data_IF_883490735392
#
_entry.id   IF_883490735392
#
_cell.length_a   1.000
_cell.length_b   1.000
_cell.length_c   1.000
_cell.angle_alpha   90.00
_cell.angle_beta   90.00
_cell.angle_gamma   90.00
#
_symmetry.space_group_name_H-M   'P 1'
#
loop_
_entity.id
_entity.type
_entity.pdbx_description
1 polymer ?
#
# COMPACT_ATOMS: atom_id res chain seq x y z
N UNK A 1 -7.44 16.83 -31.72
CA UNK A 1 -6.64 15.89 -32.21
C UNK A 1 -5.58 16.55 -31.28
N UNK A 2 -5.18 15.21 -30.54
CA UNK A 2 -3.60 15.06 -30.30
C UNK A 2 -2.76 14.88 -31.05
N UNK A 3 -1.93 15.89 -31.62
CA UNK A 3 -0.86 15.37 -32.70
C UNK A 3 0.34 15.01 -32.59
N UNK A 4 0.24 13.24 -32.34
CA UNK A 4 0.82 12.99 -31.89
C UNK A 4 2.24 12.42 -32.81
N UNK A 5 3.30 13.03 -32.67
CA UNK A 5 4.36 12.27 -33.81
C UNK A 5 4.51 10.50 -33.85
N UNK A 6 4.10 10.74 -35.32
CA UNK A 6 3.89 9.18 -36.03
C UNK A 6 5.00 8.29 -36.46
N UNK A 7 6.33 8.79 -36.31
CA UNK A 7 7.53 8.42 -36.15
C UNK A 7 7.65 6.81 -35.21
N UNK A 8 8.12 5.96 -35.87
CA UNK A 8 8.20 4.57 -35.35
C UNK A 8 9.04 4.67 -34.06
N UNK A 9 10.22 5.78 -33.93
CA UNK A 9 10.33 5.72 -32.35
C UNK A 9 9.50 6.50 -31.23
N UNK A 10 8.52 7.01 -31.85
CA UNK A 10 7.39 7.58 -31.07
C UNK A 10 6.50 6.14 -30.61
N UNK A 11 5.93 5.41 -31.22
CA UNK A 11 5.09 4.39 -31.16
C UNK A 11 5.55 3.39 -30.48
N UNK A 12 7.49 3.39 -30.81
CA UNK A 12 7.97 1.89 -30.14
C UNK A 12 7.91 2.84 -28.31
N UNK A 13 8.36 4.28 -28.39
CA UNK A 13 8.21 4.31 -26.92
C UNK A 13 6.45 4.36 -26.31
N UNK A 14 5.50 4.66 -26.98
CA UNK A 14 4.37 4.81 -26.54
C UNK A 14 3.75 3.68 -26.41
N UNK A 15 4.21 2.31 -27.21
CA UNK A 15 4.27 0.71 -26.55
C UNK A 15 4.97 1.01 -25.13
N UNK A 16 5.91 0.56 -25.61
CA UNK A 16 6.88 0.24 -24.34
C UNK A 16 6.19 1.30 -22.70
N UNK A 17 5.90 2.15 -23.27
CA UNK A 17 5.46 2.85 -21.46
C UNK A 17 3.87 2.68 -21.44
N UNK A 18 3.26 2.23 -22.47
CA UNK A 18 1.97 1.08 -21.79
C UNK A 18 1.81 -0.03 -21.62
N UNK A 19 3.06 -1.08 -21.28
CA UNK A 19 3.33 -2.03 -20.82
C UNK A 19 4.01 -1.37 -19.67
N UNK A 20 4.45 -0.70 -19.05
CA UNK A 20 5.07 -0.69 -17.86
C UNK A 20 4.27 -1.17 -17.00
N UNK A 21 3.23 -0.50 -16.23
CA UNK A 21 2.54 -0.87 -15.48
C UNK A 21 1.62 -2.48 -15.71
N UNK A 22 2.12 -3.12 -16.73
CA UNK A 22 1.47 -4.42 -17.05
C UNK A 22 2.61 -5.58 -16.46
N UNK A 23 3.91 -5.14 -16.81
CA UNK A 23 5.04 -5.49 -16.16
C UNK A 23 5.27 -5.73 -14.88
N UNK A 24 5.07 -3.82 -14.40
CA UNK A 24 5.04 -4.13 -13.04
C UNK A 24 4.31 -4.44 -12.27
N UNK A 25 2.77 -4.96 -12.45
CA UNK A 25 1.80 -5.68 -12.43
C UNK A 25 2.63 -6.77 -11.63
N UNK A 26 2.79 -7.71 -12.88
CA UNK A 26 3.83 -9.16 -12.64
C UNK A 26 4.55 -9.02 -11.54
N UNK A 27 5.60 -8.18 -11.60
CA UNK A 27 6.76 -8.09 -10.85
C UNK A 27 5.87 -7.94 -9.39
N UNK A 28 4.78 -7.23 -9.17
CA UNK A 28 4.74 -7.18 -7.79
C UNK A 28 3.85 -8.44 -7.12
N UNK A 29 3.16 -8.88 -8.08
CA UNK A 29 2.35 -10.40 -7.47
C UNK A 29 3.35 -11.45 -7.13
N UNK A 30 4.43 -11.65 -8.07
CA UNK A 30 5.78 -12.16 -7.70
C UNK A 30 6.42 -12.02 -6.60
N UNK A 31 6.51 -10.85 -5.92
CA UNK A 31 7.52 -10.53 -4.50
C UNK A 31 6.36 -10.60 -3.68
N UNK A 32 4.96 -10.14 -4.29
CA UNK A 32 4.21 -10.86 -2.44
C UNK A 32 3.95 -12.21 -2.45
N UNK A 33 4.33 -13.47 -3.53
CA UNK A 33 4.07 -14.35 -3.53
C UNK A 33 5.43 -14.59 -2.71
N UNK A 34 6.48 -13.99 -3.04
CA UNK A 34 8.08 -14.82 -2.65
C UNK A 34 7.79 -14.30 -1.22
N UNK A 35 7.71 -13.05 -0.72
CA UNK A 35 7.51 -12.56 0.35
C UNK A 35 6.63 -13.65 1.41
N UNK A 36 5.28 -13.76 0.64
CA UNK A 36 4.14 -14.76 1.46
C UNK A 36 4.77 -15.99 1.56
N UNK A 37 5.44 -16.61 1.13
CA UNK A 37 6.50 -17.96 0.79
C UNK A 37 7.51 -17.79 1.79
N UNK A 38 8.18 -16.60 1.64
CA UNK A 38 9.30 -16.57 3.11
C UNK A 38 8.83 -16.73 4.42
N UNK A 39 7.28 -16.13 4.60
CA UNK A 39 6.45 -15.96 6.12
C UNK A 39 6.00 -17.27 5.98
N UNK A 40 5.44 -18.44 5.35
CA UNK A 40 4.73 -19.51 5.63
C UNK A 40 5.09 -20.83 4.68
N UNK A 41 6.66 -20.77 4.63
CA UNK A 41 6.80 -21.63 3.47
C UNK A 41 5.47 -22.84 3.13
N UNK A 42 4.29 -22.10 2.56
CA UNK A 42 3.23 -22.75 2.46
C UNK A 42 2.64 -22.40 0.40
N UNK A 43 3.79 -22.82 -0.17
CA UNK A 43 3.01 -22.66 -1.54
C UNK A 43 2.05 -21.91 -2.48
N UNK A 44 0.72 -23.23 -1.79
CA UNK A 44 -0.56 -22.73 -1.84
C UNK A 44 -1.31 -21.67 -1.34
N UNK A 45 -1.10 -21.43 -0.26
CA UNK A 45 -1.41 -20.12 0.35
C UNK A 45 -0.67 -19.01 0.11
N UNK A 46 0.63 -19.16 -0.16
CA UNK A 46 1.55 -17.68 -1.08
C UNK A 46 0.63 -17.52 -2.28
N UNK A 47 0.32 -18.70 -3.47
CA UNK A 47 0.11 -18.18 -4.47
C UNK A 47 -1.53 -17.48 -4.59
N UNK A 48 -2.16 -18.05 -3.37
CA UNK A 48 -3.99 -17.45 -3.42
C UNK A 48 -3.49 -16.54 -2.98
N UNK A 49 -2.88 -15.43 -1.83
CA UNK A 49 -2.49 -14.38 -1.41
C UNK A 49 -2.15 -13.36 -2.49
N UNK A 50 -1.13 -14.24 -3.51
CA UNK A 50 -0.92 -13.12 -4.55
C UNK A 50 -1.78 -13.09 -5.90
N UNK A 51 -2.55 -14.38 -6.10
CA UNK A 51 -3.78 -13.92 -6.91
C UNK A 51 -4.95 -13.16 -6.48
N UNK A 52 -5.23 -13.35 -5.32
CA UNK A 52 -5.66 -12.47 -4.13
C UNK A 52 -5.71 -10.82 -4.72
N UNK A 53 -4.44 -10.50 -4.72
CA UNK A 53 -4.11 -9.13 -4.73
C UNK A 53 -3.96 -8.34 -6.22
N UNK A 54 -3.56 -9.95 -7.18
CA UNK A 54 -3.08 -9.56 -8.51
C UNK A 54 -4.95 -9.79 -9.15
N UNK A 55 -5.67 -10.17 -9.11
CA UNK A 55 -7.08 -10.53 -10.05
C UNK A 55 -8.11 -10.18 -8.76
N UNK A 56 -8.42 -10.00 -7.75
CA UNK A 56 -8.87 -9.69 -6.62
C UNK A 56 -9.76 -8.48 -6.38
N UNK A 57 -8.45 -7.44 -6.43
CA UNK A 57 -8.41 -6.38 -6.33
C UNK A 57 -8.19 -5.21 -7.13
N UNK A 58 -8.33 -3.98 -6.83
CA UNK A 58 -7.66 -2.78 -8.35
C UNK A 58 -6.40 -2.58 -8.79
N UNK A 59 -5.77 -4.09 -8.04
CA UNK A 59 -4.36 -4.08 -8.77
C UNK A 59 -4.40 -4.72 -10.43
N UNK A 60 -5.64 -4.76 -10.78
CA UNK A 60 -5.74 -5.52 -12.19
C UNK A 60 -5.89 -3.93 -12.98
N UNK A 61 -6.90 -3.54 -12.87
CA UNK A 61 -7.35 -2.25 -13.41
C UNK A 61 -6.07 -0.97 -13.18
N UNK A 62 -5.26 -1.01 -12.74
CA UNK A 62 -3.87 -0.10 -12.65
C UNK A 62 -3.35 -0.81 -13.16
N UNK A 63 -3.23 -1.73 -13.28
CA UNK A 63 -1.93 -2.27 -14.45
C UNK A 63 -2.29 -1.48 -16.15
N UNK A 64 -2.80 -1.04 -16.41
CA UNK A 64 -3.42 -0.30 -17.25
C UNK A 64 -3.19 0.90 -17.49
N UNK A 65 -3.09 1.53 -16.76
CA UNK A 65 -2.92 3.22 -16.64
C UNK A 65 -1.35 3.35 -16.17
N UNK A 66 -0.88 4.22 -16.35
CA UNK A 66 0.30 5.04 -16.16
C UNK A 66 0.76 5.95 -15.06
N UNK A 67 0.04 4.81 -13.81
CA UNK A 67 -0.32 5.14 -12.29
C UNK A 67 1.17 5.23 -11.51
N UNK A 68 1.75 6.31 -10.66
CA UNK A 68 2.56 6.31 -10.13
C UNK A 68 2.47 5.26 -8.60
N UNK A 69 1.31 5.07 -8.71
CA UNK A 69 0.47 4.56 -7.12
C UNK A 69 1.30 2.96 -7.23
N UNK A 70 0.97 1.80 -8.24
CA UNK A 70 1.74 0.75 -8.25
C UNK A 70 2.86 0.71 -8.46
N UNK A 71 3.77 1.40 -8.58
CA UNK A 71 5.46 1.23 -8.43
C UNK A 71 5.79 1.81 -7.33
N UNK A 72 5.35 2.77 -6.83
CA UNK A 72 5.42 3.14 -4.93
C UNK A 72 5.19 2.19 -4.33
N UNK A 73 3.99 1.38 -4.23
CA UNK A 73 3.53 0.48 -3.60
C UNK A 73 4.58 -0.81 -3.63
N UNK A 74 5.04 -1.26 -4.72
CA UNK A 74 6.01 -2.35 -5.08
C UNK A 74 7.35 -1.93 -4.21
N UNK A 75 7.78 -0.56 -4.27
CA UNK A 75 8.96 -0.21 -3.51
C UNK A 75 8.85 -0.48 -1.82
N UNK A 76 7.49 -0.06 -1.46
CA UNK A 76 7.39 -0.16 -0.04
C UNK A 76 7.56 -1.78 0.22
N UNK A 77 6.48 -2.36 -0.86
CA UNK A 77 7.08 -3.82 -0.29
C UNK A 77 8.11 -4.49 0.01
N UNK A 78 8.86 -3.87 -1.22
CA UNK A 78 10.58 -4.58 -1.47
C UNK A 78 10.96 -4.06 -0.44
N UNK A 79 10.86 -3.25 0.18
CA UNK A 79 11.05 -2.65 1.87
C UNK A 79 10.82 -3.25 3.13
N UNK A 80 9.92 -3.99 3.21
CA UNK A 80 8.87 -4.55 3.95
C UNK A 80 10.26 -6.42 3.69
N UNK A 81 9.78 -6.68 2.50
CA UNK A 81 10.48 -7.97 2.08
C UNK A 81 12.17 -8.02 2.15
N UNK A 82 12.65 -7.05 1.78
CA UNK A 82 14.45 -6.49 2.17
C UNK A 82 14.61 -7.09 3.19
N UNK A 83 13.95 -6.30 4.32
CA UNK A 83 13.77 -5.97 5.82
C UNK A 83 14.19 -7.21 6.57
N UNK A 84 12.93 -7.65 5.99
CA UNK A 84 12.74 -9.44 6.36
C UNK A 84 13.54 -10.27 5.81
N UNK A 85 14.12 -10.37 4.47
CA UNK A 85 15.43 -10.69 4.36
C UNK A 85 16.53 -11.09 5.48
N UNK A 86 16.52 -9.37 5.95
CA UNK A 86 17.93 -9.04 6.38
C UNK A 86 17.92 -9.44 7.53
N UNK A 87 16.69 -9.35 8.44
CA UNK A 87 15.99 -9.92 9.33
C UNK A 87 16.76 -11.67 9.60
N UNK A 88 16.34 -12.33 8.80
CA UNK A 88 16.05 -13.91 9.23
C UNK A 88 17.43 -14.32 8.12
N UNK A 89 18.34 -14.14 7.49
CA UNK A 89 19.54 -14.31 7.12
C UNK A 89 20.67 -13.76 7.47
N UNK A 90 20.13 -12.83 8.39
CA UNK A 90 21.59 -11.94 9.50
C UNK A 90 22.67 -11.10 8.33
N UNK A 91 22.14 -10.85 7.28
CA UNK A 91 22.78 -10.40 6.54
C UNK A 91 22.50 -8.71 6.23
N UNK A 92 23.58 -7.86 5.81
CA UNK A 92 23.45 -6.43 5.67
C UNK A 92 23.04 -6.36 4.58
N UNK A 93 23.05 -6.33 3.14
CA UNK A 93 22.69 -6.55 2.06
C UNK A 93 21.46 -6.05 2.22
N UNK A 94 20.44 -7.00 2.61
CA UNK A 94 18.98 -6.88 2.29
C UNK A 94 18.15 -5.87 2.64
N UNK A 95 19.38 -4.78 3.83
CA UNK A 95 18.19 -4.25 4.24
C UNK A 95 18.58 -3.38 3.62
N UNK A 96 19.93 -2.51 2.99
CA UNK A 96 19.99 -1.59 2.18
C UNK A 96 19.20 -1.99 0.84
N UNK A 97 19.13 -2.83 0.24
CA UNK A 97 18.15 -3.11 -0.87
C UNK A 97 17.32 -2.34 -0.48
N UNK A 98 16.50 -3.12 1.00
CA UNK A 98 14.97 -2.49 1.42
C UNK A 98 15.47 -1.25 1.72
N UNK A 99 16.80 -0.15 1.99
CA UNK A 99 16.63 1.42 1.83
C UNK A 99 16.64 1.68 0.53
N UNK A 100 17.20 1.32 -0.70
CA UNK A 100 17.41 1.33 -1.94
C UNK A 100 15.48 1.48 -2.39
N UNK A 101 15.01 0.52 -2.32
CA UNK A 101 13.09 0.51 -2.48
C UNK A 101 12.60 1.48 -2.06
N UNK A 102 13.08 1.30 -0.72
CA UNK A 102 12.16 2.39 -0.15
C UNK A 102 12.78 4.20 -0.48
N UNK A 103 13.59 4.09 -0.67
CA UNK A 103 13.98 5.39 -1.12
C UNK A 103 13.40 5.63 -2.43
N UNK A 104 13.42 4.97 -3.40
CA UNK A 104 13.24 4.54 -5.04
C UNK A 104 11.48 4.71 -4.64
N UNK A 105 11.05 4.67 -3.86
CA UNK A 105 9.25 4.86 -3.44
C UNK A 105 8.79 6.19 -3.41
N UNK A 106 10.16 6.89 -2.31
CA UNK A 106 10.02 8.25 -2.32
C UNK A 106 9.56 9.35 -3.41
N UNK A 107 11.07 8.63 -4.60
CA UNK A 107 11.18 9.70 -5.62
C UNK A 107 10.23 9.23 -6.32
N UNK A 108 9.48 7.74 -6.61
CA UNK A 108 8.30 7.66 -7.16
C UNK A 108 6.85 8.81 -6.86
N UNK A 109 6.56 8.56 -5.57
CA UNK A 109 5.64 9.35 -5.08
C UNK A 109 6.13 9.52 -3.27
N UNK A 110 5.51 10.89 -3.00
CA UNK A 110 6.25 11.57 -1.65
C UNK A 110 5.56 11.40 -0.83
N UNK A 111 4.04 10.31 -1.11
CA UNK A 111 3.16 9.74 -0.03
C UNK A 111 3.62 8.57 0.81
N UNK A 112 4.53 7.90 -0.30
CA UNK A 112 5.62 6.48 0.38
C UNK A 112 5.88 6.64 1.90
N UNK A 113 6.37 8.08 2.26
CA UNK A 113 6.84 8.30 2.86
C UNK A 113 6.17 8.20 4.86
N UNK A 114 4.92 7.91 4.08
CA UNK A 114 3.69 7.45 5.27
C UNK A 114 4.19 6.08 5.91
N UNK A 115 4.57 5.22 5.00
CA UNK A 115 4.97 4.07 5.29
C UNK A 115 5.80 3.79 6.13
N UNK A 116 6.98 4.39 6.26
CA UNK A 116 8.22 4.15 6.51
C UNK A 116 8.25 4.24 8.27
N UNK A 117 7.83 5.03 8.91
CA UNK A 117 7.58 5.01 10.37
C UNK A 117 6.72 3.23 11.06
N UNK A 118 6.17 2.67 10.00
CA UNK A 118 5.58 1.26 10.01
C UNK A 118 6.99 0.41 9.67
N UNK A 119 7.77 0.50 8.69
CA UNK A 119 9.24 0.10 7.96
C UNK A 119 10.32 0.18 9.73
N UNK A 120 10.23 1.21 10.42
CA UNK A 120 10.99 1.61 11.55
C UNK A 120 10.69 0.90 12.89
N UNK A 121 8.86 0.62 13.07
CA UNK A 121 8.55 0.57 13.84
C UNK A 121 9.09 -1.29 13.81
N UNK A 122 9.20 -1.66 12.47
CA UNK A 122 9.17 -3.25 12.10
C UNK A 122 10.28 -3.50 12.67
N UNK A 123 11.53 -2.66 12.16
CA UNK A 123 12.83 -2.96 12.56
C UNK A 123 13.45 -2.67 14.12
N UNK A 124 12.35 -1.89 14.46
CA UNK A 124 12.81 -1.55 16.00
C UNK A 124 12.06 -3.10 16.96
N UNK A 125 10.89 -3.52 16.82
CA UNK A 125 10.27 -4.34 17.60
C UNK A 125 10.97 -5.87 16.94
N UNK A 126 11.79 -5.74 15.89
CA UNK A 126 12.66 -7.11 15.65
C UNK A 126 13.77 -7.14 16.30
N UNK A 127 14.44 -5.57 16.91
CA UNK A 127 15.47 -5.93 17.23
C UNK A 127 14.97 -6.33 19.12
N UNK A 128 14.15 -5.67 19.32
CA UNK A 128 13.67 -5.54 20.70
C UNK A 128 13.25 -7.04 21.01
N UNK A 129 12.70 -7.73 20.08
CA UNK A 129 12.22 -9.12 20.24
C UNK A 129 13.57 -9.84 20.53
N UNK A 130 14.53 -9.53 19.75
CA UNK A 130 15.56 -10.30 20.16
C UNK A 130 16.34 -10.24 21.18
N UNK A 131 16.50 -9.00 21.06
CA UNK A 131 17.40 -8.38 22.48
C UNK A 131 17.06 -9.10 23.50
N UNK A 132 15.64 -9.61 23.67
CA UNK A 132 14.44 -10.04 24.92
C UNK A 132 14.49 -11.39 25.51
N UNK A 133 15.25 -12.30 23.51
CA UNK A 133 15.42 -13.66 23.86
C UNK A 133 16.91 -13.60 24.63
N UNK A 134 17.65 -12.94 24.00
CA UNK A 134 19.11 -13.06 24.62
C UNK A 134 19.81 -12.75 26.05
N UNK A 135 18.23 -12.15 26.93
CA UNK A 135 18.50 -12.50 28.56
C UNK A 135 18.52 -13.70 28.74
N UNK A 136 19.24 -14.63 29.43
CA UNK A 136 19.49 -15.83 29.89
C UNK A 136 18.43 -15.53 31.31
N UNK A 137 17.61 -16.71 31.78
CA UNK A 137 16.52 -16.78 32.73
C UNK A 137 17.26 -16.59 33.64
N UNK A 138 16.76 -15.92 34.57
CA UNK A 138 17.53 -15.75 36.14
C UNK A 138 17.42 -16.86 36.51
N UNK A 139 18.24 -17.88 37.52
CA UNK A 139 17.90 -18.83 38.03
C UNK A 139 17.03 -18.39 39.16
N UNK A 140 15.69 -19.16 38.99
CA UNK A 140 14.53 -19.22 39.86
C UNK A 140 15.27 -19.26 41.32
N UNK A 141 15.18 -18.54 42.42
CA UNK A 141 15.89 -19.04 43.53
C UNK A 141 14.39 -19.78 44.52
N UNK A 142 14.70 -20.75 44.29
CA UNK A 142 13.94 -22.03 44.93
C UNK A 142 14.27 -23.07 45.58
N UNK A 143 14.74 -22.33 46.77
CA UNK A 143 14.66 -23.18 48.16
C UNK A 143 15.38 -24.89 48.33
N UNK A 144 16.32 -24.42 49.07
CA UNK A 144 17.39 -25.58 49.51
C UNK A 144 18.36 -24.46 50.81
N UNK A 145 17.40 -23.51 51.34
CA UNK A 145 18.41 -23.30 53.14
C UNK A 145 17.44 -24.54 53.90
N UNK A 146 18.11 -25.72 53.93
CA UNK A 146 18.32 -26.36 55.54
C UNK A 146 18.95 -27.53 55.50
N UNK A 147 19.87 -27.56 55.88
CA UNK A 147 20.94 -28.55 56.34
C UNK A 147 22.20 -28.26 56.20
N UNK A 148 22.88 -27.86 57.49
CA UNK A 148 24.33 -28.09 58.13
C UNK A 148 24.33 -28.70 59.24
N UNK A 149 23.78 -29.53 59.40
CA UNK A 149 24.34 -30.32 60.87
C UNK A 149 25.87 -30.90 60.91
N UNK A 150 26.24 -31.30 62.10
CA UNK A 150 27.85 -31.42 62.59
C UNK A 150 28.36 -32.61 61.73
N UNK A 151 29.92 -32.27 61.35
CA UNK A 151 30.75 -33.22 62.28
C UNK A 151 32.01 -33.99 61.22
N UNK A 152 33.11 -33.81 61.69
CA UNK A 152 34.33 -34.29 61.62
C UNK A 152 35.17 -34.13 60.46
N UNK A 153 36.85 -34.16 61.58
CA UNK A 153 37.99 -33.73 60.98
C UNK A 153 38.81 -35.51 60.19
N UNK A 154 39.30 -35.25 59.76
CA UNK A 154 40.78 -35.45 59.50
C UNK A 154 41.77 -35.61 58.57
N UNK A 155 42.25 -34.89 58.16
CA UNK A 155 44.25 -35.15 58.36
C UNK A 155 44.47 -35.79 56.97
N UNK A 156 45.96 -35.25 56.57
CA UNK A 156 47.09 -35.92 55.82
C UNK A 156 46.89 -36.73 54.46
N UNK A 157 47.43 -35.59 53.62
CA UNK A 157 48.73 -35.72 53.03
C UNK A 157 48.94 -35.79 51.52
N UNK A 158 50.51 -34.97 51.46
CA UNK A 158 51.09 -34.90 50.07
C UNK A 158 50.64 -34.36 48.93
N UNK A 159 51.44 -33.61 48.35
CA UNK A 159 52.01 -33.10 47.01
C UNK A 159 52.11 -34.03 45.82
N UNK A 160 51.55 -33.49 44.21
CA UNK A 160 52.45 -33.65 43.50
C UNK A 160 52.14 -32.88 42.49
N UNK A 161 52.80 -31.47 41.94
CA UNK A 161 53.18 -31.25 40.53
C UNK A 161 52.16 -31.54 39.24
N UNK A 162 52.28 -30.20 38.51
CA UNK A 162 52.32 -29.69 37.11
C UNK A 162 50.78 -30.64 36.45
N UNK A 163 49.80 -29.27 36.70
CA UNK A 163 49.72 -28.42 34.93
C UNK A 163 49.00 -27.11 35.09
N UNK A 164 49.96 -26.79 34.83
CA UNK A 164 49.36 -24.95 34.01
C UNK A 164 48.32 -25.30 33.23
N UNK A 165 46.83 -25.61 33.16
CA UNK A 165 46.07 -25.06 31.85
C UNK A 165 45.55 -23.96 32.18
N UNK A 166 46.33 -22.71 31.93
CA UNK A 166 45.32 -21.01 32.13
C UNK A 166 44.30 -21.57 31.15
N UNK A 167 42.89 -22.30 31.24
CA UNK A 167 41.92 -22.17 30.57
C UNK A 167 41.29 -20.68 30.98
N UNK A 168 41.29 -20.06 30.16
CA UNK A 168 40.94 -18.47 29.58
C UNK A 168 39.74 -19.07 30.20
N UNK A 169 39.44 -18.37 31.52
CA UNK A 169 37.68 -18.10 31.85
C UNK A 169 37.08 -16.96 31.21
N UNK A 170 36.79 -16.60 29.63
CA UNK A 170 36.58 -15.40 29.38
C UNK A 170 34.94 -15.32 30.07
N UNK A 171 35.27 -14.53 31.53
CA UNK A 171 33.67 -14.52 32.19
C UNK A 171 32.65 -14.46 31.50
N UNK A 172 31.57 -15.54 31.53
CA UNK A 172 30.18 -15.26 31.44
C UNK A 172 29.87 -13.92 30.61
N UNK A 173 30.07 -12.71 31.70
CA UNK A 173 30.05 -11.12 31.40
C UNK A 173 30.70 -10.48 30.59
N UNK A 174 31.97 -10.82 30.30
CA UNK A 174 32.79 -10.94 29.11
C UNK A 174 32.27 -10.86 27.61
N UNK A 175 32.17 -12.62 27.33
CA UNK A 175 31.39 -13.49 26.20
C UNK A 175 29.89 -12.24 26.26
N UNK A 176 29.01 -12.32 27.17
CA UNK A 176 27.62 -10.97 27.51
C UNK A 176 27.90 -9.91 26.49
N UNK A 177 29.15 -9.22 27.07
CA UNK A 177 29.36 -7.30 26.76
C UNK A 177 29.37 -7.63 25.52
N UNK A 178 30.76 -8.76 24.61
CA UNK A 178 31.09 -8.96 23.25
C UNK A 178 29.71 -9.29 22.69
N UNK A 179 28.78 -10.13 23.02
CA UNK A 179 27.80 -10.50 22.15
C UNK A 179 26.98 -9.36 21.76
N UNK A 180 26.66 -8.26 23.34
CA UNK A 180 25.41 -7.38 23.21
C UNK A 180 26.20 -6.03 22.40
N UNK A 181 27.62 -6.02 22.28
CA UNK A 181 27.68 -4.65 21.45
C UNK A 181 28.38 -5.35 19.91
N UNK A 182 27.98 -6.88 19.55
CA UNK A 182 28.33 -7.24 18.57
C UNK A 182 26.52 -7.30 18.11
N UNK A 183 25.61 -7.07 18.53
CA UNK A 183 24.07 -6.87 18.29
C UNK A 183 23.96 -5.07 18.30
N UNK A 184 24.66 -4.90 19.27
CA UNK A 184 24.19 -3.33 18.82
C UNK A 184 24.88 -2.62 17.85
N UNK A 185 26.12 -3.36 17.22
CA UNK A 185 26.65 -2.86 16.08
C UNK A 185 26.22 -3.09 14.85
N UNK A 186 25.32 -4.06 14.97
CA UNK A 186 24.16 -4.75 14.02
C UNK A 186 23.35 -4.30 13.30
N UNK A 187 22.84 -3.98 14.91
CA UNK A 187 21.39 -3.27 14.69
C UNK A 187 21.72 -1.61 13.89
N UNK A 188 22.93 -1.13 14.54
CA UNK A 188 23.01 0.45 14.36
C UNK A 188 23.10 0.03 12.47
N UNK A 189 24.31 -0.68 11.81
CA UNK A 189 24.29 -0.98 10.76
C UNK A 189 23.18 -1.26 10.00
N UNK A 190 22.00 -1.82 10.07
CA UNK A 190 20.60 -2.17 9.38
C UNK A 190 19.90 -0.38 9.77
N UNK A 191 19.50 0.21 10.95
CA UNK A 191 19.40 1.75 10.51
C UNK A 191 19.88 2.83 9.48
N UNK A 192 21.55 2.66 9.38
CA UNK A 192 22.06 3.06 8.55
C UNK A 192 21.45 2.42 6.94
N UNK A 193 21.85 1.52 6.63
CA UNK A 193 21.52 0.90 5.68
C UNK A 193 19.84 1.36 5.02
N UNK A 194 19.35 0.70 5.73
CA UNK A 194 17.79 1.56 5.69
C UNK A 194 17.68 3.02 5.39
N UNK A 195 18.25 3.65 6.51
CA UNK A 195 17.89 4.97 6.56
C UNK A 195 18.65 5.95 5.53
N UNK A 196 20.03 5.45 5.13
CA UNK A 196 21.03 6.39 4.48
C UNK A 196 20.01 6.70 3.30
N UNK A 197 19.91 5.70 2.25
CA UNK A 197 19.21 5.75 1.06
C UNK A 197 17.84 6.15 0.90
N UNK A 198 17.20 6.51 2.40
CA UNK A 198 15.58 6.98 2.39
C UNK A 198 16.24 9.10 2.60
N UNK A 199 16.96 9.04 3.31
CA UNK A 199 17.66 10.52 3.52
C UNK A 199 18.18 11.08 2.07
N UNK A 200 19.03 10.07 1.22
CA UNK A 200 19.64 10.28 -0.32
C UNK A 200 18.03 11.01 -1.04
N UNK A 201 17.41 10.18 -1.04
CA UNK A 201 15.99 10.25 -1.90
C UNK A 201 15.24 11.60 -1.23
N UNK A 202 15.14 11.60 0.04
CA UNK A 202 14.71 13.17 0.18
C UNK A 202 15.46 14.55 -0.20
N UNK A 203 16.75 14.30 -0.07
CA UNK A 203 17.67 15.17 -0.62
C UNK A 203 17.66 15.24 -2.03
N UNK A 204 17.62 14.55 -2.83
CA UNK A 204 17.56 14.15 -4.14
C UNK A 204 15.82 15.53 -4.57
N UNK A 205 15.18 14.48 -3.70
CA UNK A 205 13.65 15.59 -3.81
C UNK A 205 13.64 16.93 -3.39
N UNK A 206 14.41 17.40 -2.86
CA UNK A 206 14.45 18.60 -2.17
C UNK A 206 15.32 19.50 -3.51
N UNK A 207 16.14 19.18 -3.73
CA UNK A 207 17.58 19.41 -5.33
C UNK A 207 16.36 19.53 -5.91
N UNK A 208 15.83 18.59 -6.44
CA UNK A 208 15.07 18.72 -7.93
C UNK A 208 14.17 19.93 -7.36
N UNK A 209 12.81 19.95 -6.45
CA UNK A 209 12.21 21.30 -6.02
C UNK A 209 13.19 22.24 -6.28
N UNK A 210 14.29 22.81 -5.74
CA UNK A 210 14.77 23.84 -5.68
C UNK A 210 15.25 24.25 -7.08
N UNK A 211 15.66 23.54 -8.26
CA UNK A 211 16.45 23.45 -9.47
C UNK A 211 14.62 23.69 -10.24
N UNK A 212 13.99 23.28 -10.00
CA UNK A 212 12.75 23.52 -10.84
C UNK A 212 11.38 24.31 -10.31
N UNK A 213 11.49 25.21 -9.31
CA UNK A 213 10.48 25.48 -8.63
C UNK A 213 10.95 27.04 -7.68
N UNK A 214 12.89 27.04 -7.38
CA UNK A 214 13.42 27.78 -6.55
C UNK A 214 13.11 27.32 -5.19
N UNK A 215 11.84 26.21 -4.36
CA UNK A 215 11.50 26.46 -3.46
C UNK A 215 11.70 24.96 -2.90
N UNK A 216 11.36 24.74 -1.43
CA UNK A 216 11.17 23.48 -0.77
C UNK A 216 9.75 22.62 -0.85
N UNK A 217 8.98 23.56 -1.33
CA UNK A 217 7.77 22.73 -1.31
C UNK A 217 7.19 21.94 -2.82
N UNK A 218 5.98 20.74 -2.52
CA UNK A 218 5.85 19.92 -3.04
C UNK A 218 5.36 20.84 -4.02
N UNK A 219 5.34 20.11 -5.83
CA UNK A 219 5.22 20.49 -6.90
C UNK A 219 3.83 20.73 -6.95
N UNK A 220 2.96 19.63 -6.11
CA UNK A 220 1.36 20.04 -5.71
C UNK A 220 0.97 21.33 -5.27
N UNK A 221 1.78 21.43 -4.47
CA UNK A 221 1.91 23.32 -3.94
C UNK A 221 0.93 24.85 -4.67
N UNK A 222 1.34 24.27 -6.09
CA UNK A 222 0.79 25.19 -7.82
C UNK A 222 -0.42 24.99 -7.70
N UNK A 223 -0.73 23.89 -7.56
CA UNK A 223 -2.71 23.80 -7.80
C UNK A 223 -3.48 24.89 -7.35
N UNK A 224 -4.58 25.21 -7.79
CA UNK A 224 -5.39 26.14 -7.45
C UNK A 224 -6.13 26.06 -5.95
N UNK A 225 -6.15 24.98 -5.30
CA UNK A 225 -6.71 23.66 -4.40
C UNK A 225 -5.99 23.87 -3.33
N UNK A 226 -4.19 24.46 -3.51
CA UNK A 226 -3.19 24.14 -2.52
C UNK A 226 -3.25 22.76 -2.18
N UNK A 227 -2.08 22.58 -1.07
CA UNK A 227 -1.61 21.64 -0.70
C UNK A 227 -2.95 21.73 0.84
N UNK A 228 -4.09 21.02 0.97
CA UNK A 228 -4.62 21.21 2.34
C UNK A 228 -5.51 19.45 3.14
N UNK A 229 -4.82 19.97 3.81
CA UNK A 229 -5.45 18.37 5.35
C UNK A 229 -6.60 18.78 5.63
N UNK A 230 -7.31 19.96 4.82
CA UNK A 230 -8.53 19.96 5.78
C UNK A 230 -9.89 19.11 6.12
N UNK A 231 -9.78 17.77 5.17
CA UNK A 231 -11.21 17.29 5.11
C UNK A 231 -11.47 16.45 6.58
N UNK A 232 -12.44 16.85 7.33
CA UNK A 232 -12.60 16.13 8.18
C UNK A 232 -12.40 14.48 8.63
N UNK A 233 -11.91 13.86 9.18
CA UNK A 233 -11.08 12.62 8.94
C UNK A 233 -12.19 11.77 8.96
N UNK A 234 -13.30 11.85 9.67
CA UNK A 234 -14.64 10.54 9.51
C UNK A 234 -15.44 10.64 8.25
N UNK A 235 -15.18 12.01 7.49
CA UNK A 235 -15.68 12.27 6.11
C UNK A 235 -15.08 11.19 5.58
N UNK A 236 -13.51 11.46 5.28
CA UNK A 236 -12.73 11.13 4.40
C UNK A 236 -12.49 9.39 4.64
N UNK A 237 -12.65 8.94 6.03
CA UNK A 237 -12.22 7.49 6.68
C UNK A 237 -14.16 6.92 6.14
N UNK A 238 -15.18 7.73 5.92
CA UNK A 238 -16.59 7.09 5.72
C UNK A 238 -16.24 6.90 4.02
N UNK A 239 -15.70 8.12 3.55
CA UNK A 239 -15.51 7.22 1.91
C UNK A 239 -14.66 6.93 1.61
N UNK A 240 -13.87 6.14 1.99
CA UNK A 240 -13.15 5.18 2.01
C UNK A 240 -13.24 3.60 2.37
N UNK A 241 -14.22 3.72 2.99
CA UNK A 241 -14.83 2.40 3.37
C UNK A 241 -16.32 1.95 3.54
N UNK A 242 -17.13 3.20 2.54
CA UNK A 242 -18.22 2.79 3.17
C UNK A 242 -18.74 3.37 1.67
N UNK A 243 -17.86 5.00 1.16
CA UNK A 243 -18.58 5.35 -0.37
C UNK A 243 -18.67 4.21 -1.30
N UNK A 244 -20.33 3.97 -2.15
CA UNK A 244 -19.98 3.30 -3.10
C UNK A 244 -19.04 3.18 -4.56
N UNK A 245 -19.00 4.91 -4.27
CA UNK A 245 -18.17 5.25 -5.86
C UNK A 245 -16.25 5.17 -5.20
N UNK A 246 -16.29 4.89 -3.98
CA UNK A 246 -14.52 4.83 -3.64
C UNK A 246 -14.60 3.99 -2.09
N UNK A 247 -15.20 3.40 -2.22
CA UNK A 247 -15.04 2.30 -0.77
C UNK A 247 -14.00 1.46 -1.16
N UNK A 248 -12.78 1.57 -0.27
CA UNK A 248 -12.33 0.41 -1.00
C UNK A 248 -12.31 -1.39 -1.13
N UNK A 249 -13.53 -1.83 -0.20
CA UNK A 249 -13.95 -3.15 -0.09
C UNK A 249 -15.09 -3.28 -1.16
N UNK A 250 -15.68 -2.55 -2.11
CA UNK A 250 -16.34 -2.51 -3.13
C UNK A 250 -15.60 -2.81 -4.07
N UNK A 251 -14.54 -1.98 -4.12
CA UNK A 251 -13.41 -2.35 -5.27
C UNK A 251 -12.56 -3.52 -5.08
N UNK A 252 -12.51 -3.71 -3.74
CA UNK A 252 -11.18 -4.88 -3.38
C UNK A 252 -12.26 -6.03 -2.19
N UNK A 253 -13.44 -6.67 -2.82
CA UNK A 253 -14.31 -7.24 -1.90
C UNK A 253 -13.32 -8.66 -0.98
N UNK A 254 -12.22 -9.26 -1.67
CA UNK A 254 -11.74 -10.09 -1.16
C UNK A 254 -10.69 -9.60 -0.05
N UNK A 255 -10.13 -8.52 -0.03
CA UNK A 255 -9.45 -7.58 1.48
C UNK A 255 -10.58 -7.66 2.75
N UNK A 256 -11.42 -7.95 2.33
CA UNK A 256 -12.33 -7.90 3.87
C UNK A 256 -11.56 -8.97 5.05
N UNK A 257 -11.41 -10.17 4.25
CA UNK A 257 -10.60 -10.96 5.27
C UNK A 257 -9.83 -10.90 5.81
N UNK A 258 -8.72 -9.50 5.77
CA UNK A 258 -7.67 -9.29 6.89
C UNK A 258 -8.58 -8.83 8.37
N UNK A 259 -9.70 -8.32 8.74
CA UNK A 259 -10.20 -8.34 9.58
C UNK A 259 -10.44 -9.90 10.80
N UNK A 260 -10.86 -10.69 9.80
CA UNK A 260 -10.43 -12.25 10.62
C UNK A 260 -8.92 -12.40 10.61
N UNK A 261 -7.82 -12.26 9.75
CA UNK A 261 -6.18 -12.55 9.62
C UNK A 261 -5.60 -11.92 10.56
N UNK A 262 -5.99 -10.48 10.89
CA UNK A 262 -4.96 -9.52 11.52
C UNK A 262 -4.35 -9.96 12.53
N UNK A 263 -5.21 -10.13 13.72
CA UNK A 263 -5.33 -10.38 14.90
C UNK A 263 -3.98 -11.87 14.91
N UNK A 264 -4.80 -12.88 14.07
CA UNK A 264 -3.72 -14.20 14.26
C UNK A 264 -2.51 -14.02 13.47
N UNK A 265 -2.35 -12.59 12.54
CA UNK A 265 -0.81 -12.64 11.65
C UNK A 265 -0.20 -11.88 12.59
N UNK A 266 -0.67 -10.89 13.10
CA UNK A 266 0.37 -9.90 14.11
C UNK A 266 1.11 -11.05 15.32
N UNK A 267 0.07 -12.06 15.75
CA UNK A 267 -0.08 -13.03 17.12
C UNK A 267 1.30 -13.79 16.37
N UNK A 268 1.21 -14.52 15.21
CA UNK A 268 2.43 -15.01 14.74
C UNK A 268 3.89 -14.27 14.06
N UNK A 269 3.45 -13.08 13.56
CA UNK A 269 4.68 -12.35 12.95
C UNK A 269 4.32 -10.99 13.57
N UNK A 270 4.84 -10.73 15.18
CA UNK A 270 4.51 -9.67 16.39
C UNK A 270 5.13 -8.10 15.31
N UNK A 271 6.61 -8.30 15.49
CA UNK A 271 7.18 -7.05 14.81
C UNK A 271 6.71 -6.50 13.41
N UNK A 272 6.48 -7.47 12.17
CA UNK A 272 5.75 -7.14 10.84
C UNK A 272 4.08 -6.82 10.79
N UNK A 273 4.04 -7.32 11.60
CA UNK A 273 2.72 -7.33 11.89
C UNK A 273 2.11 -5.70 12.40
N UNK A 274 2.56 -5.48 13.68
CA UNK A 274 2.77 -3.86 14.24
C UNK A 274 3.42 -2.99 13.11
N UNK A 275 3.98 -3.33 12.00
CA UNK A 275 4.79 -2.56 11.96
C UNK A 275 3.55 -2.29 10.52
N UNK A 276 3.31 -3.38 9.80
CA UNK A 276 2.34 -3.28 8.71
C UNK A 276 0.51 -2.38 9.66
N UNK A 277 0.47 -2.46 10.18
CA UNK A 277 -0.41 -1.67 10.84
C UNK A 277 -0.17 -0.21 11.34
N UNK A 278 1.08 0.07 11.66
CA UNK A 278 1.23 1.37 11.52
C UNK A 278 1.63 2.28 9.99
N UNK A 279 2.07 1.40 9.09
CA UNK A 279 1.56 2.00 7.70
C UNK A 279 0.21 2.44 7.71
N UNK A 280 -0.48 1.07 7.87
CA UNK A 280 -2.03 1.39 7.58
C UNK A 280 -3.24 2.36 8.04
N UNK A 281 -2.63 2.40 9.36
CA UNK A 281 -2.79 3.81 9.80
C UNK A 281 -2.79 4.83 9.65
N UNK A 282 -1.00 5.27 9.26
CA UNK A 282 -0.58 6.65 9.16
C UNK A 282 -1.01 6.87 7.62
N UNK A 283 -1.47 5.99 6.24
CA UNK A 283 -2.20 6.22 4.83
C UNK A 283 -3.54 6.69 5.46
N UNK A 284 -3.91 5.71 6.29
CA UNK A 284 -5.73 5.86 6.32
C UNK A 284 -6.18 7.19 6.94
N UNK A 285 -5.15 7.45 8.15
CA UNK A 285 -4.88 8.79 8.79
C UNK A 285 -5.03 9.89 8.08
N UNK A 286 -3.87 9.64 7.09
CA UNK A 286 -3.58 11.10 6.48
C UNK A 286 -4.46 11.26 5.07
N UNK A 287 -4.86 10.44 4.61
CA UNK A 287 -5.43 10.33 3.55
C UNK A 287 -6.40 10.87 3.48
N UNK A 288 -7.47 10.56 4.79
CA UNK A 288 -8.54 10.59 4.66
C UNK A 288 -8.78 12.26 4.90
N UNK A 289 -7.69 12.98 5.52
CA UNK A 289 -7.75 14.34 5.61
C UNK A 289 -7.28 15.60 4.24
N UNK A 290 -6.84 14.73 3.45
CA UNK A 290 -6.56 15.11 2.02
C UNK A 290 -7.89 15.89 1.20
N UNK A 291 -7.49 17.26 0.92
CA UNK A 291 -8.62 17.74 0.28
C UNK A 291 -9.13 16.89 -0.96
N UNK A 292 -8.44 15.98 -1.63
CA UNK A 292 -8.79 15.67 -2.53
C UNK A 292 -8.26 13.81 -2.03
N UNK A 293 -9.11 13.79 -1.26
CA UNK A 293 -8.86 12.14 -0.60
C UNK A 293 -9.39 11.40 -1.84
N UNK A 294 -10.65 11.82 -2.44
CA UNK A 294 -11.58 11.42 -3.48
C UNK A 294 -10.38 10.50 -5.36
N UNK A 295 -9.82 10.90 -5.05
CA UNK A 295 -8.70 10.15 -5.97
C UNK A 295 -8.83 10.56 -7.59
N UNK A 296 -9.80 11.76 -7.87
CA UNK A 296 -10.02 11.60 -9.53
C UNK A 296 -10.32 10.39 -9.90
N UNK A 297 -11.28 10.27 -11.13
CA UNK A 297 -11.79 9.76 -11.58
C UNK A 297 -10.36 8.71 -12.43
N UNK A 298 -10.65 7.95 -11.50
CA UNK A 298 -9.60 5.95 -11.73
C UNK A 298 -10.34 5.04 -11.02
N UNK A 299 -10.73 3.70 -10.83
CA UNK A 299 -11.13 2.93 -10.82
C UNK A 299 -10.51 2.19 -9.47
N UNK A 300 -11.48 3.11 -8.44
CA UNK A 300 -11.47 2.67 -6.63
C UNK A 300 -10.43 3.95 -6.29
N UNK A 301 -10.34 3.81 -4.70
CA UNK A 301 -10.25 4.94 -4.26
C UNK A 301 -8.09 5.01 -4.20
N UNK A 302 -7.68 5.39 -5.44
CA UNK A 302 -6.33 5.67 -5.63
C UNK A 302 -5.32 6.25 -4.60
N UNK A 303 -5.55 7.23 -4.13
CA UNK A 303 -4.78 7.74 -3.35
C UNK A 303 -4.57 6.75 -1.76
N UNK A 304 -5.07 5.60 -1.38
CA UNK A 304 -5.02 4.11 -0.77
C UNK A 304 -4.50 2.72 -1.35
N UNK A 305 -4.15 3.09 -2.76
CA UNK A 305 -4.04 2.19 -3.99
C UNK A 305 -2.62 1.43 -2.53
N UNK A 306 -1.64 1.83 -2.24
CA UNK A 306 -0.34 1.28 -1.19
C UNK A 306 -0.87 0.46 -0.56
N UNK A 307 -2.20 0.78 0.38
CA UNK A 307 -2.03 -0.09 1.65
C UNK A 307 -2.86 -1.73 1.16
N UNK A 308 -3.34 -1.79 -0.20
CA UNK A 308 -3.84 -2.90 -0.52
C UNK A 308 -2.76 -4.45 -0.41
N UNK A 309 -1.78 -4.41 -0.55
CA UNK A 309 -0.93 -5.46 -0.63
C UNK A 309 -0.63 -5.57 1.10
N UNK A 310 -0.70 -4.38 1.92
CA UNK A 310 -0.46 -4.64 4.06
C UNK A 310 -1.75 -5.29 4.49
N UNK A 311 -2.82 -5.12 3.17
CA UNK A 311 -4.31 -6.11 4.18
C UNK A 311 -4.17 -7.63 3.02
N UNK A 312 -3.49 -7.27 1.94
CA UNK A 312 -3.77 -8.87 1.47
C UNK A 312 -3.11 -9.91 1.98
N UNK A 313 -1.54 -9.52 2.53
CA UNK A 313 -0.64 -10.36 2.84
C UNK A 313 -1.15 -10.98 4.31
N UNK A 314 -1.85 -10.55 5.17
CA UNK A 314 -2.15 -10.93 6.69
C UNK A 314 -3.35 -12.01 6.28
N UNK A 315 -4.02 -11.64 4.93
CA UNK A 315 -5.08 -12.77 5.01
C UNK A 315 -4.07 -14.40 4.44
N UNK A 316 -2.48 -14.44 4.26
CA UNK A 316 -1.59 -15.51 4.48
C UNK A 316 -2.09 -16.76 5.43
N UNK A 317 -2.28 -16.47 6.79
CA UNK A 317 -2.51 -17.15 7.81
C UNK A 317 -3.79 -17.64 8.05
N UNK A 318 -4.55 -16.87 7.08
CA UNK A 318 -6.00 -17.64 6.95
C UNK A 318 -6.09 -19.15 5.99
N UNK A 319 -5.25 -18.93 5.13
CA UNK A 319 -4.95 -19.75 3.80
C UNK A 319 -3.66 -20.79 4.03
N UNK A 320 -3.51 -20.61 4.98
CA UNK A 320 -2.30 -21.99 5.23
C UNK A 320 -2.80 -22.82 5.19
N UNK A 321 -2.34 -24.11 5.62
CA UNK A 321 -2.68 -25.78 5.53
C UNK A 321 -2.80 -25.82 7.27
N UNK A 322 -3.39 -26.72 7.86
CA UNK A 322 -5.07 -27.22 7.04
C UNK A 322 -6.20 -26.13 6.82
N UNK A 323 -6.64 -26.15 5.88
CA UNK A 323 -7.40 -25.00 5.56
C UNK A 323 -8.83 -25.07 5.91
N UNK A 324 -9.92 -24.64 6.65
CA UNK A 324 -10.70 -24.95 7.32
C UNK A 324 -11.54 -24.66 5.96
N UNK A 325 -12.78 -25.01 6.00
CA UNK A 325 -13.54 -25.64 4.62
C UNK A 325 -14.68 -23.72 4.40
N UNK A 326 -14.82 -23.45 5.13
CA UNK A 326 -15.49 -22.08 5.10
C UNK A 326 -14.62 -20.93 5.21
N UNK A 327 -13.44 -20.75 4.98
CA UNK A 327 -12.50 -20.09 4.52
C UNK A 327 -12.44 -20.30 3.24
N UNK A 328 -12.11 -21.35 2.46
CA UNK A 328 -11.90 -22.04 1.21
C UNK A 328 -13.30 -21.12 0.18
N UNK A 329 -14.82 -21.51 0.77
CA UNK A 329 -15.96 -21.30 0.12
C UNK A 329 -15.90 -19.33 0.73
N UNK A 330 -16.09 -19.16 1.66
CA UNK A 330 -15.36 -17.18 1.91
C UNK A 330 -14.44 -16.55 0.78
N UNK A 331 -13.37 -17.27 0.53
CA UNK A 331 -12.12 -16.95 -0.29
C UNK A 331 -13.00 -17.02 -1.56
N UNK A 332 -13.47 -18.35 -2.13
CA UNK A 332 -13.52 -18.59 -3.54
C UNK A 332 -14.79 -17.45 -3.80
N UNK A 333 -15.76 -17.27 -3.37
CA UNK A 333 -16.93 -16.46 -3.73
C UNK A 333 -16.50 -15.11 -3.16
N UNK A 334 -15.35 -14.23 -2.51
CA UNK A 334 -15.01 -12.93 -2.51
C UNK A 334 -13.91 -13.21 -3.89
N UNK A 335 -13.34 -14.28 -4.19
CA UNK A 335 -12.61 -14.28 -5.57
C UNK A 335 -13.56 -13.65 -6.60
N UNK A 336 -14.68 -14.70 -6.29
CA UNK A 336 -15.39 -14.33 -8.31
C UNK A 336 -16.11 -13.41 -8.08
N UNK A 337 -16.65 -12.84 -6.84
CA UNK A 337 -17.04 -11.32 -6.91
C UNK A 337 -16.08 -10.35 -7.67
N UNK A 338 -14.58 -10.09 -6.66
CA UNK A 338 -13.39 -9.32 -6.92
C UNK A 338 -13.00 -9.18 -7.99
N UNK A 339 -12.76 -10.62 -8.78
CA UNK A 339 -12.81 -10.85 -10.58
C UNK A 339 -14.01 -10.03 -11.23
N UNK A 340 -15.07 -10.09 -11.13
CA UNK A 340 -16.30 -9.62 -12.03
C UNK A 340 -16.26 -8.28 -11.81
N UNK A 341 -15.78 -7.78 -10.71
CA UNK A 341 -15.49 -6.19 -10.38
C UNK A 341 -14.61 -5.70 -11.24
N UNK A 342 -13.01 -6.42 -11.02
CA UNK A 342 -12.11 -6.52 -12.32
C UNK A 342 -11.99 -6.50 -13.27
N UNK A 343 -12.78 -7.37 -13.89
CA UNK A 343 -13.14 -7.21 -15.58
C UNK A 343 -14.06 -6.26 -15.62
N UNK A 344 -15.26 -5.97 -14.75
CA UNK A 344 -16.28 -4.71 -15.31
C UNK A 344 -15.30 -3.40 -15.21
N UNK A 345 -13.99 -3.31 -13.96
CA UNK A 345 -13.76 -1.85 -14.62
C UNK A 345 -12.08 -2.26 -15.56
N UNK A 346 -11.87 -3.05 -16.18
CA UNK A 346 -11.41 -3.41 -17.27
C UNK A 346 -11.75 -3.29 -18.58
N UNK A 347 -13.31 -2.87 -18.79
CA UNK A 347 -14.22 -3.49 -19.49
C UNK A 347 -14.36 -1.97 -20.50
N UNK A 348 -13.97 -0.62 -19.86
CA UNK A 348 -13.52 0.83 -20.06
C UNK A 348 -12.59 1.31 -20.91
N UNK A 349 -12.44 2.10 -21.62
CA UNK A 349 -11.60 3.34 -21.97
C UNK A 349 -11.44 4.21 -21.43
N UNK A 350 -10.86 4.39 -20.01
CA UNK A 350 -10.84 5.42 -19.46
C UNK A 350 -10.90 6.89 -19.51
N UNK A 351 -9.33 6.53 -20.40
CA UNK A 351 -8.69 7.76 -21.05
C UNK A 351 -9.89 8.12 -22.24
N UNK A 352 -10.68 7.28 -23.03
CA UNK A 352 -11.88 7.81 -24.20
C UNK A 352 -12.72 8.17 -23.24
N UNK A 353 -13.71 8.23 -22.04
CA UNK A 353 -14.21 8.70 -21.07
C UNK A 353 -13.70 10.04 -20.79
N UNK A 354 -13.06 10.01 -20.07
CA UNK A 354 -12.21 11.56 -19.28
C UNK A 354 -12.23 12.29 -20.39
N UNK A 355 -11.75 12.38 -21.95
CA UNK A 355 -11.61 13.49 -22.99
C UNK A 355 -13.09 13.47 -22.69
N UNK A 356 -14.02 12.87 -23.40
CA UNK A 356 -15.33 13.18 -23.78
C UNK A 356 -16.12 13.67 -22.96
N UNK A 357 -15.65 14.07 -21.45
CA UNK A 357 -16.92 14.66 -20.59
C UNK A 357 -15.96 15.37 -19.52
N UNK A 358 -14.62 15.54 -19.90
CA UNK A 358 -13.78 16.94 -18.85
C UNK A 358 -13.21 17.87 -19.90
N UNK A 359 -12.56 17.17 -20.87
CA UNK A 359 -11.18 17.66 -21.82
C UNK A 359 -11.75 18.23 -23.29
N UNK A 360 -13.02 18.08 -23.32
CA UNK A 360 -13.39 18.49 -24.77
C UNK A 360 -13.08 20.50 -24.75
N UNK A 361 -11.92 20.23 -25.78
CA UNK A 361 -11.66 21.59 -25.55
C UNK A 361 -13.02 22.80 -26.60
N UNK A 362 -13.89 21.83 -27.19
CA UNK A 362 -14.16 22.67 -27.62
C UNK A 362 -16.46 22.83 -27.59
N UNK A 363 -16.50 22.11 -26.06
CA UNK A 363 -17.65 21.99 -25.72
C UNK A 363 -17.53 21.68 -24.16
N UNK A 364 -18.32 22.65 -23.50
CA UNK A 364 -18.20 22.80 -21.67
C UNK A 364 -18.18 21.47 -20.88
N UNK A 365 -17.69 21.08 -20.60
CA UNK A 365 -17.31 19.87 -19.61
C UNK A 365 -19.34 20.05 -19.39
N UNK A 366 -19.75 18.56 -19.50
CA UNK A 366 -20.41 17.58 -20.08
C UNK A 366 -20.95 17.19 -18.39
N UNK A 367 -20.06 16.89 -17.38
CA UNK A 367 -19.89 16.23 -16.21
C UNK A 367 -19.96 17.05 -15.15
N UNK A 368 -21.27 17.78 -15.44
CA UNK A 368 -21.78 18.64 -14.25
C UNK A 368 -22.28 17.28 -13.63
N UNK A 369 -22.56 17.61 -11.53
CA UNK A 369 -23.29 17.01 -10.88
C UNK A 369 -24.78 17.15 -11.30
N UNK A 370 -25.27 15.77 -11.45
CA UNK A 370 -26.58 15.81 -11.72
C UNK A 370 -27.56 15.42 -10.02
N UNK A 371 -27.43 17.07 -9.74
CA UNK A 371 -28.49 17.00 -8.78
C UNK A 371 -29.92 16.57 -9.64
N UNK A 372 -30.89 16.54 -9.30
CA UNK A 372 -31.88 16.22 -9.02
C UNK A 372 -32.56 17.77 -9.02
N UNK A 373 -33.04 18.80 -9.59
CA UNK A 373 -33.81 19.96 -9.38
C UNK A 373 -34.36 19.34 -7.87
N UNK A 374 -35.18 18.68 -8.45
CA UNK A 374 -36.21 17.99 -7.23
C UNK A 374 -35.69 17.57 -5.79
N UNK A 375 -34.83 17.53 -5.42
CA UNK A 375 -34.12 17.19 -4.31
C UNK A 375 -32.92 18.89 -3.69
N UNK A 376 -33.10 19.31 -4.23
CA UNK A 376 -32.73 20.46 -3.92
C UNK A 376 -32.99 21.08 -2.44
N UNK A 377 -34.12 21.01 -2.97
CA UNK A 377 -34.99 21.57 -0.90
C UNK A 377 -35.08 20.92 0.04
N UNK A 378 -34.44 19.39 0.12
CA UNK A 378 -34.21 19.06 0.99
C UNK A 378 -32.89 19.33 1.39
N UNK A 379 -31.80 18.92 0.49
CA UNK A 379 -30.59 19.38 0.23
C UNK A 379 -29.77 20.70 1.17
N UNK A 380 -30.55 21.61 1.02
CA UNK A 380 -30.84 23.24 1.34
C UNK A 380 -30.77 23.00 2.81
N UNK A 381 -31.57 22.14 3.45
CA UNK A 381 -31.56 22.21 4.59
C UNK A 381 -30.83 21.85 5.53
N UNK A 382 -30.11 20.78 5.12
CA UNK A 382 -28.69 20.39 5.43
C UNK A 382 -27.67 20.98 5.12
N UNK A 383 -27.00 21.70 4.92
CA UNK A 383 -26.00 22.34 4.29
C UNK A 383 -26.42 23.50 3.60
N UNK A 384 -25.03 24.81 3.96
CA UNK A 384 -24.84 25.97 3.27
C UNK A 384 -23.86 26.34 2.63
N UNK A 385 -23.79 26.42 1.37
CA UNK A 385 -22.91 26.56 0.41
C UNK A 385 -22.55 28.05 0.12
N UNK A 386 -21.58 28.46 0.41
CA UNK A 386 -21.08 29.96 0.24
C UNK A 386 -19.91 30.27 -0.30
N UNK A 387 -19.73 30.58 -1.73
CA UNK A 387 -18.80 31.26 -1.90
C UNK A 387 -17.46 31.88 -1.21
N UNK A 388 -15.93 31.19 -1.02
CA UNK A 388 -15.10 31.96 0.09
C UNK A 388 -14.53 33.04 -1.03
N UNK A 389 -14.73 34.39 -0.62
CA UNK A 389 -14.14 35.36 -1.51
C UNK A 389 -12.77 35.33 -1.43
N UNK A 390 -12.11 35.62 -2.42
CA UNK A 390 -10.37 35.14 -3.01
C UNK A 390 -10.35 36.72 -2.91
N UNK A 391 -9.17 37.33 -3.21
CA UNK A 391 -8.10 38.30 -3.29
C UNK A 391 -8.69 38.72 -4.97
N UNK A 392 -9.41 37.68 -5.89
CA UNK A 392 -9.05 38.43 -7.25
C UNK A 392 -10.50 38.23 -7.83
N UNK A 393 -11.74 38.00 -6.57
CA UNK A 393 -13.39 37.57 -6.81
C UNK A 393 -14.13 39.35 -5.76
N UNK A 394 -14.72 39.98 -6.92
CA UNK A 394 -15.74 40.98 -6.36
C UNK A 394 -16.61 39.55 -5.56
N UNK A 395 -17.04 40.32 -4.44
CA UNK A 395 -18.00 39.50 -3.44
C UNK A 395 -19.71 39.39 -3.97
N UNK A 396 -20.20 38.64 -5.38
CA UNK A 396 -21.35 38.73 -5.81
C UNK A 396 -21.44 37.42 -5.15
N UNK A 397 -22.66 37.12 -4.45
CA UNK A 397 -23.40 35.59 -4.15
C UNK A 397 -23.96 35.20 -4.99
N UNK A 398 -23.77 34.55 -6.09
CA UNK A 398 -24.51 33.76 -7.03
C UNK A 398 -24.90 32.65 -6.19
N UNK A 399 -26.36 32.33 -6.33
CA UNK A 399 -27.46 31.49 -5.68
C UNK A 399 -26.99 30.69 -6.50
N UNK A 400 -25.90 29.68 -5.60
CA UNK A 400 -25.11 28.22 -6.23
C UNK A 400 -26.42 27.41 -6.18
N UNK A 401 -26.80 26.76 -7.20
CA UNK A 401 -27.36 25.69 -6.76
C UNK A 401 -26.64 24.64 -6.61
N UNK A 402 -27.12 23.27 -6.04
CA UNK A 402 -26.50 22.06 -6.09
C UNK A 402 -25.84 21.64 -7.12
N UNK A 403 -26.56 21.72 -8.06
CA UNK A 403 -26.66 21.40 -9.75
C UNK A 403 -25.19 21.75 -10.16
N UNK A 404 -25.12 23.76 -9.53
CA UNK A 404 -23.80 24.38 -10.04
C UNK A 404 -22.35 24.01 -9.02
N UNK A 405 -22.72 23.52 -8.10
CA UNK A 405 -21.27 22.69 -7.66
C UNK A 405 -21.01 21.73 -8.82
N UNK A 406 -19.67 21.85 -9.53
CA UNK A 406 -18.79 21.42 -9.72
C UNK A 406 -18.72 19.98 -9.11
N UNK A 407 -18.80 18.81 -8.86
CA UNK A 407 -18.67 17.77 -8.12
C UNK A 407 -17.25 17.93 -8.28
N UNK A 408 -16.67 17.69 -6.95
CA UNK A 408 -15.36 17.06 -6.55
C UNK A 408 -15.49 16.30 -8.08
N UNK A 409 -14.66 15.84 -8.54
CA UNK A 409 -14.28 14.83 -9.73
C UNK A 409 -15.22 13.38 -9.64
N UNK A 410 -14.81 13.24 -8.39
CA UNK A 410 -15.30 12.07 -7.90
C UNK A 410 -16.66 11.95 -6.75
N UNK A 411 -17.82 11.33 -6.54
CA UNK A 411 -18.61 10.86 -5.86
C UNK A 411 -18.40 11.64 -4.51
N UNK A 412 -19.42 12.16 -4.39
CA UNK A 412 -20.15 12.59 -2.87
C UNK A 412 -20.91 11.44 -2.55
N UNK A 413 -20.11 11.13 -1.29
CA UNK A 413 -20.39 9.86 -0.29
C UNK A 413 -22.25 8.62 -0.25
N UNK A 414 -23.19 10.25 -1.07
CA UNK A 414 -24.87 9.94 -0.87
C UNK A 414 -25.23 9.51 -2.68
N UNK A 415 -24.42 9.78 -3.62
CA UNK A 415 -24.79 9.52 -5.04
C UNK A 415 -24.52 8.66 -5.73
N UNK A 416 -25.15 7.32 -5.75
CA UNK A 416 -24.85 6.82 -6.26
C UNK A 416 -24.46 6.17 -7.87
N UNK A 417 -25.36 7.61 -8.79
CA UNK A 417 -25.87 7.40 -10.09
C UNK A 417 -24.68 8.03 -10.91
N UNK A 418 -23.39 8.91 -9.91
CA UNK A 418 -22.23 9.40 -10.20
C UNK A 418 -21.26 8.58 -10.49
N UNK A 419 -21.13 7.77 -9.40
CA UNK A 419 -19.90 6.67 -9.23
C UNK A 419 -19.54 6.11 -10.48
N UNK A 420 -18.50 5.88 -10.25
CA UNK A 420 -18.04 4.71 -11.37
C UNK A 420 -18.69 3.72 -11.97
N UNK A 421 -19.71 2.77 -11.21
CA UNK A 421 -20.66 1.90 -11.21
C UNK A 421 -21.09 2.38 -12.44
N UNK A 422 -22.22 3.21 -12.48
CA UNK A 422 -23.30 3.78 -13.46
C UNK A 422 -22.02 4.40 -14.93
N UNK A 423 -21.44 5.32 -14.61
CA UNK A 423 -20.07 5.68 -15.47
C UNK A 423 -19.57 4.71 -16.21
N UNK A 424 -19.48 3.47 -15.64
CA UNK A 424 -18.73 2.58 -16.69
C UNK A 424 -20.27 1.78 -17.28
N UNK A 425 -20.85 1.78 -17.13
CA UNK A 425 -21.99 0.92 -17.65
C UNK A 425 -22.54 1.93 -18.83
N UNK A 426 -22.62 3.32 -18.48
CA UNK A 426 -22.93 4.18 -20.02
C UNK A 426 -22.17 3.95 -20.66
N UNK A 427 -20.47 4.04 -20.33
CA UNK A 427 -19.09 3.71 -21.51
C UNK A 427 -19.82 2.29 -22.35
N UNK A 428 -19.62 1.71 -21.59
CA UNK A 428 -19.87 0.16 -22.48
C UNK A 428 -21.30 0.16 -23.36
N UNK A 429 -22.30 1.42 -22.76
CA UNK A 429 -23.33 1.01 -23.97
C UNK A 429 -23.37 2.03 -24.94
N UNK A 430 -22.28 2.92 -24.74
CA UNK A 430 -21.82 3.97 -26.21
C UNK A 430 -20.52 3.25 -26.80
N UNK A 431 -20.15 2.27 -26.34
CA UNK A 431 -19.53 1.27 -27.30
C UNK A 431 -17.75 2.48 -27.14
N UNK A 432 -18.13 2.64 -25.74
CA UNK A 432 -16.55 3.41 -25.51
C UNK A 432 -15.47 2.45 -24.60
N UNK A 433 -15.66 1.09 -25.01
CA UNK A 433 -14.89 -0.12 -24.30
C UNK A 433 -13.69 -0.16 -25.14
N UNK A 434 -12.79 -0.76 -24.29
CA UNK A 434 -11.19 -1.37 -24.51
C UNK A 434 -11.00 -2.67 -25.11
N UNK A 435 -12.53 -3.52 -25.13
CA UNK A 435 -12.31 -5.37 -24.63
C UNK A 435 -12.09 -5.51 -26.54
N UNK A 436 -10.59 -5.36 -26.50
CA UNK A 436 -9.56 -6.04 -27.76
C UNK A 436 -10.60 -7.12 -28.44
N UNK A 437 -11.07 -8.38 -27.40
CA UNK A 437 -11.59 -9.40 -27.89
C UNK A 437 -13.05 -9.59 -28.30
N UNK A 438 -13.83 -8.48 -28.01
CA UNK A 438 -14.88 -7.82 -28.73
C UNK A 438 -14.65 -7.50 -30.18
N UNK A 439 -13.90 -6.61 -30.49
CA UNK A 439 -13.51 -6.12 -31.72
C UNK A 439 -13.02 -7.24 -32.47
N UNK A 440 -12.01 -8.41 -32.34
CA UNK A 440 -11.65 -9.03 -32.63
C UNK A 440 -13.09 -10.10 -33.72
N UNK A 441 -13.92 -10.41 -32.59
CA UNK A 441 -15.19 -11.14 -32.60
C UNK A 441 -16.18 -10.81 -33.29
N UNK A 442 -16.45 -9.29 -33.38
CA UNK A 442 -16.93 -8.65 -34.47
C UNK A 442 -16.67 -8.65 -35.60
N UNK A 443 -15.19 -7.77 -35.90
CA UNK A 443 -14.30 -7.92 -36.96
C UNK A 443 -14.66 -9.35 -37.69
N UNK A 444 -14.67 -10.82 -37.09
CA UNK A 444 -14.97 -11.73 -37.65
C UNK A 444 -16.27 -11.66 -37.91
N UNK A 445 -17.31 -11.48 -37.44
CA UNK A 445 -18.82 -10.88 -37.73
C UNK A 445 -19.14 -10.59 -39.03
N UNK A 446 -18.25 -9.55 -38.78
CA UNK A 446 -18.09 -8.73 -40.26
C UNK A 446 -18.06 -9.15 -41.69
N UNK A 447 -16.42 -9.90 -41.02
CA UNK A 447 -15.46 -10.57 -42.72
C UNK A 447 -16.43 -11.59 -43.02
N UNK A 448 -17.43 -11.70 -42.32
CA UNK A 448 -18.27 -13.33 -42.52
C UNK A 448 -19.69 -12.69 -43.54
N UNK A 449 -20.51 -11.55 -42.90
CA UNK A 449 -21.25 -10.64 -43.64
C UNK A 449 -20.84 -10.35 -45.13
N UNK A 450 -19.59 -9.54 -45.05
CA UNK A 450 -19.09 -9.43 -46.53
C UNK A 450 -18.65 -10.15 -47.25
N UNK A 451 -18.23 -11.43 -47.00
CA UNK A 451 -17.96 -12.87 -48.19
C UNK A 451 -18.97 -13.40 -48.16
N UNK A 452 -20.32 -13.40 -47.81
CA UNK A 452 -21.46 -14.06 -48.41
C UNK A 452 -22.37 -13.16 -49.52
#
# INVERSE_FOLDING_TARGET
>A
MQFHDRSDAAWARRFAVSWFNVVLGACFATALYAFAFALSADATASTLTALLYALGTMAWPHSRTLFTEPLAALGILLAYWGLHCSLRRQRLRPALLAGCAAGYALLTRLDSVLALPGVAVYLALAHWERASADVPDRPTREDGMDAMDESQARSDDARHELSSSSRSTTSLSSALALCRCQFERTALARWLALGLPVVAALAIYGILNLIHFGNLRPAYADQPEGIDFGTPFLIGLHGFVCSIGRGLFFFSPPLLMFFWAIRRFAGVHRALGTGLIVSLALFLGVQSTWINWAGGWCWGPRHIFMIHWMLALPILVLLQAPRRPAVRIVYAALMALGIGIQVYGSSVNFSKYYKAHFYDVFEEPRAMALYDLAQEGYLRQLYDLKVRATPFSEAVEPNLYSSSIVAPINDSVYIFQNSQWPGNLRCLRRGMHDLFWLHLVQARSVQRSLGN
#
